data_IF_922995346938
#
_entry.id   IF_922995346938
#
_cell.length_a   1.000
_cell.length_b   1.000
_cell.length_c   1.000
_cell.angle_alpha   90.00
_cell.angle_beta   90.00
_cell.angle_gamma   90.00
#
_symmetry.space_group_name_H-M   'P 1'
#
loop_
_entity.id
_entity.type
_entity.pdbx_description
1 polymer ?
#
# COMPACT_ATOMS: atom_id res chain seq x y z
N UNK A 1 24.14 -16.14 10.82
CA UNK A 1 24.12 -15.18 12.61
C UNK A 1 23.33 -16.07 13.38
N UNK A 2 23.22 -16.53 14.20
CA UNK A 2 22.09 -16.94 14.78
C UNK A 2 20.70 -15.90 15.21
N UNK A 3 19.27 -16.03 15.09
CA UNK A 3 18.05 -15.79 15.24
C UNK A 3 18.47 -15.11 16.59
N UNK A 4 18.78 -15.47 17.82
CA UNK A 4 18.93 -15.11 19.17
C UNK A 4 20.47 -13.86 19.01
N UNK A 5 21.56 -13.64 18.33
CA UNK A 5 22.14 -12.82 17.98
C UNK A 5 21.44 -11.10 17.74
N UNK A 6 20.62 -11.59 16.78
CA UNK A 6 19.93 -10.66 16.24
C UNK A 6 19.27 -10.26 17.30
N UNK A 7 18.91 -10.82 18.18
CA UNK A 7 17.87 -10.90 19.13
C UNK A 7 18.56 -10.02 20.23
N UNK A 8 19.97 -10.33 20.50
CA UNK A 8 20.69 -9.17 21.64
C UNK A 8 21.71 -7.85 20.76
N UNK A 9 20.87 -7.27 19.91
CA UNK A 9 21.64 -6.72 19.08
C UNK A 9 20.32 -6.16 19.02
N UNK A 10 19.12 -6.03 18.91
CA UNK A 10 17.68 -5.32 19.26
C UNK A 10 17.82 -4.89 20.05
N UNK A 11 18.29 -5.78 21.58
CA UNK A 11 18.13 -5.43 22.64
C UNK A 11 18.96 -3.91 23.52
N UNK A 12 19.89 -4.45 22.77
CA UNK A 12 20.97 -3.37 23.56
C UNK A 12 21.01 -1.72 22.22
N UNK A 13 20.14 -1.94 21.23
CA UNK A 13 19.79 -0.55 20.81
C UNK A 13 18.86 -0.02 21.10
N UNK A 14 18.44 -0.37 22.35
CA UNK A 14 17.47 0.49 23.10
C UNK A 14 18.10 2.12 23.56
N UNK A 15 17.34 2.78 22.55
CA UNK A 15 17.27 4.22 22.31
C UNK A 15 15.78 4.31 22.20
N UNK A 16 15.10 4.72 23.63
CA UNK A 16 14.04 5.72 23.61
C UNK A 16 12.98 5.67 22.58
N UNK A 17 12.35 4.60 22.63
CA UNK A 17 10.52 4.37 22.07
C UNK A 17 9.76 5.51 22.60
N UNK A 18 10.01 6.74 22.09
CA UNK A 18 8.98 7.70 22.15
C UNK A 18 7.46 7.40 21.89
N UNK A 19 6.76 6.48 22.65
CA UNK A 19 4.77 5.97 22.35
C UNK A 19 4.54 7.43 22.09
N UNK A 20 4.42 8.20 20.66
CA UNK A 20 4.10 8.94 20.26
C UNK A 20 2.40 8.36 20.20
N UNK A 21 1.46 8.97 20.61
CA UNK A 21 0.03 8.45 20.46
C UNK A 21 -0.43 8.50 19.15
N UNK A 22 -0.90 7.38 18.64
CA UNK A 22 -1.88 7.19 18.26
C UNK A 22 -3.25 8.06 17.99
N UNK A 23 -2.99 9.25 17.45
CA UNK A 23 -4.68 9.96 17.85
C UNK A 23 -5.81 9.55 17.11
N UNK A 24 -6.54 8.80 18.59
CA UNK A 24 -7.74 8.27 17.71
C UNK A 24 -8.66 9.54 16.49
N UNK A 25 -8.43 9.73 15.42
CA UNK A 25 -9.60 10.41 14.87
C UNK A 25 -10.32 9.91 14.60
N UNK A 26 -11.93 10.91 14.73
CA UNK A 26 -13.59 10.68 14.90
C UNK A 26 -13.95 9.16 15.00
N UNK A 27 -14.51 9.01 16.12
CA UNK A 27 -15.33 8.25 16.61
C UNK A 27 -16.66 8.54 15.63
N UNK A 28 -16.71 8.92 14.56
CA UNK A 28 -18.02 9.41 13.68
C UNK A 28 -17.56 8.87 12.64
N UNK A 29 -16.45 8.44 11.74
CA UNK A 29 -15.73 7.88 10.65
C UNK A 29 -16.09 6.16 10.60
N UNK A 30 -15.48 5.33 12.25
CA UNK A 30 -15.93 4.49 12.12
C UNK A 30 -17.38 4.34 12.47
N UNK A 31 -18.33 4.96 12.86
CA UNK A 31 -19.78 4.45 13.13
C UNK A 31 -20.42 4.58 11.22
N UNK A 32 -19.91 5.17 10.77
CA UNK A 32 -20.56 5.11 9.36
C UNK A 32 -19.69 3.76 8.59
N UNK A 33 -19.18 3.63 8.62
CA UNK A 33 -17.99 2.08 8.37
C UNK A 33 -19.01 0.81 8.46
N UNK A 34 -19.21 0.82 9.93
CA UNK A 34 -19.67 -0.44 10.62
C UNK A 34 -21.05 -0.64 9.91
N UNK A 35 -21.82 0.55 9.61
CA UNK A 35 -22.74 0.52 8.64
C UNK A 35 -23.05 0.59 7.16
N UNK A 36 -22.11 0.07 6.92
CA UNK A 36 -22.07 -0.49 5.07
C UNK A 36 -21.48 -1.92 4.67
N UNK A 37 -22.50 -2.23 3.81
CA UNK A 37 -22.04 -3.87 3.32
C UNK A 37 -20.82 -4.40 3.62
N UNK A 38 -20.47 -5.61 3.99
CA UNK A 38 -19.34 -6.36 3.67
C UNK A 38 -18.84 -6.19 2.29
N UNK A 39 -17.27 -6.10 2.23
CA UNK A 39 -16.99 -6.07 0.78
C UNK A 39 -16.43 -7.63 0.33
N UNK A 40 -16.50 -8.68 -0.10
CA UNK A 40 -16.13 -9.77 -0.63
C UNK A 40 -15.37 -9.83 -2.13
N UNK A 41 -14.09 -10.07 -0.99
CA UNK A 41 -12.65 -10.09 -1.83
C UNK A 41 -12.46 -11.15 -3.20
N UNK A 42 -13.08 -12.57 -3.58
CA UNK A 42 -13.36 -12.91 -3.90
C UNK A 42 -14.24 -12.58 -4.95
N UNK A 43 -14.39 -11.89 -4.73
CA UNK A 43 -15.87 -11.35 -5.75
C UNK A 43 -15.28 -10.27 -6.63
N UNK A 44 -13.86 -9.41 -6.18
CA UNK A 44 -13.90 -8.22 -6.67
C UNK A 44 -13.35 -8.51 -8.26
N UNK A 45 -13.67 -7.49 -8.90
CA UNK A 45 -13.59 -7.57 -10.52
C UNK A 45 -11.58 -7.37 -10.82
N UNK A 46 -11.76 -7.42 -12.46
CA UNK A 46 -10.51 -7.23 -12.63
C UNK A 46 -10.21 -6.05 -13.05
N UNK A 47 -9.19 -5.10 -13.47
CA UNK A 47 -8.66 -3.56 -13.99
C UNK A 47 -7.13 -3.86 -14.94
N UNK A 48 -7.00 -3.12 -16.24
CA UNK A 48 -5.81 -3.82 -16.88
C UNK A 48 -4.99 -1.92 -16.85
N UNK A 49 -6.14 -1.05 -16.99
CA UNK A 49 -5.79 0.33 -16.89
C UNK A 49 -6.35 1.36 -16.07
N UNK A 50 -6.00 2.24 -15.91
CA UNK A 50 -6.72 3.78 -15.04
C UNK A 50 -7.97 3.60 -15.31
N UNK A 51 -8.37 3.90 -16.62
CA UNK A 51 -9.54 4.07 -17.34
C UNK A 51 -10.93 3.25 -16.91
N UNK A 52 -10.39 1.80 -16.75
CA UNK A 52 -11.14 1.04 -15.97
C UNK A 52 -11.18 1.08 -14.51
N UNK A 53 -10.28 1.43 -13.66
CA UNK A 53 -10.31 1.80 -12.38
C UNK A 53 -11.47 2.78 -11.92
N UNK A 54 -11.14 3.88 -12.70
CA UNK A 54 -12.16 5.09 -13.05
C UNK A 54 -13.58 4.83 -13.09
N UNK A 55 -13.95 3.70 -14.25
CA UNK A 55 -15.28 3.32 -14.27
C UNK A 55 -15.80 2.42 -13.18
N UNK A 56 -14.72 1.55 -12.52
CA UNK A 56 -15.34 0.91 -11.71
C UNK A 56 -15.68 1.76 -10.33
N UNK A 57 -14.34 2.80 -9.95
CA UNK A 57 -14.33 2.86 -8.63
C UNK A 57 -15.69 4.04 -8.61
N UNK A 58 -15.83 4.87 -10.26
CA UNK A 58 -16.37 6.05 -10.18
C UNK A 58 -18.21 6.39 -10.49
N UNK A 59 -18.20 5.66 -11.88
CA UNK A 59 -19.37 5.58 -12.59
C UNK A 59 -20.30 4.51 -12.25
N UNK A 60 -20.18 3.34 -11.03
CA UNK A 60 -21.24 2.67 -11.16
C UNK A 60 -22.11 3.69 -9.85
N UNK A 61 -23.11 3.38 -9.48
CA UNK A 61 -24.12 3.57 -8.55
C UNK A 61 -23.59 3.20 -6.88
N UNK A 62 -22.82 1.96 -6.83
CA UNK A 62 -22.34 1.72 -5.95
C UNK A 62 -20.96 1.42 -6.38
N UNK A 63 -19.67 1.86 -5.74
CA UNK A 63 -18.25 1.78 -6.19
C UNK A 63 -17.74 0.32 -6.07
N UNK A 64 -16.75 0.45 -7.06
CA UNK A 64 -16.27 -1.31 -6.31
C UNK A 64 -14.78 -0.73 -5.95
N UNK A 65 -14.67 -1.11 -4.42
CA UNK A 65 -13.37 -0.39 -3.39
C UNK A 65 -12.23 -1.74 -3.06
N UNK A 66 -12.14 -1.96 -4.27
CA UNK A 66 -11.13 -3.24 -4.43
C UNK A 66 -11.24 -3.84 -6.33
N UNK A 67 -10.16 -4.34 -6.75
CA UNK A 67 -9.99 -4.28 -8.15
C UNK A 67 -8.74 -4.82 -8.21
N UNK A 68 -8.37 -6.37 -8.77
CA UNK A 68 -6.98 -6.85 -9.48
C UNK A 68 -6.54 -6.92 -9.96
N UNK A 69 -5.08 -6.26 -10.43
CA UNK A 69 -4.63 -5.18 -11.44
C UNK A 69 -4.06 -6.75 -12.45
N UNK A 70 -4.29 -6.48 -13.82
CA UNK A 70 -4.07 -8.08 -15.00
C UNK A 70 -3.06 -7.30 -15.97
N UNK A 71 -2.27 -8.11 -16.55
CA UNK A 71 -1.46 -7.84 -17.96
C UNK A 71 -0.79 -6.72 -17.20
N UNK A 72 -0.05 -6.55 -16.52
CA UNK A 72 0.79 -5.76 -15.53
C UNK A 72 2.03 -6.75 -15.71
N UNK A 73 3.71 -6.03 -16.69
CA UNK A 73 4.54 -6.81 -16.72
C UNK A 73 5.61 -6.40 -15.46
N UNK A 74 6.37 -7.31 -15.09
CA UNK A 74 6.89 -6.84 -14.09
C UNK A 74 8.06 -6.09 -14.48
N UNK A 75 8.55 -4.95 -13.38
CA UNK A 75 10.04 -3.81 -13.80
C UNK A 75 10.96 -5.38 -13.95
N UNK A 76 11.94 -4.88 -14.99
CA UNK A 76 13.37 -5.41 -14.76
C UNK A 76 14.05 -5.80 -13.64
N UNK A 77 14.35 -6.31 -13.63
CA UNK A 77 15.59 -6.84 -12.38
C UNK A 77 16.49 -5.55 -11.73
N UNK A 78 16.86 -5.31 -10.53
CA UNK A 78 17.36 -4.91 -9.88
C UNK A 78 18.05 -5.39 -8.84
N UNK A 79 19.16 -4.66 -8.54
CA UNK A 79 19.80 -5.15 -7.32
C UNK A 79 19.41 -4.30 -6.13
N UNK A 80 18.89 -5.00 -5.18
CA UNK A 80 18.30 -4.50 -4.13
C UNK A 80 19.02 -3.61 -2.95
N UNK A 81 19.27 -2.21 -2.34
CA UNK A 81 20.71 -2.29 -1.67
C UNK A 81 19.93 -2.11 0.02
N UNK A 82 19.83 -3.17 0.17
CA UNK A 82 19.26 -3.27 1.70
C UNK A 82 20.32 -3.53 2.51
N UNK A 83 20.65 -2.75 2.87
CA UNK A 83 22.37 -2.67 4.38
C UNK A 83 22.12 -3.86 5.25
N UNK A 84 20.65 -3.93 5.39
CA UNK A 84 20.81 -4.85 6.44
C UNK A 84 21.27 -6.39 6.14
N UNK A 85 21.30 -6.73 4.94
CA UNK A 85 21.77 -8.13 4.62
C UNK A 85 23.85 -8.14 4.16
N UNK A 86 24.11 -6.74 4.50
CA UNK A 86 25.65 -6.53 4.59
C UNK A 86 25.96 -6.64 6.15
N UNK A 87 24.90 -7.04 6.90
CA UNK A 87 25.34 -7.43 8.50
C UNK A 87 25.50 -8.77 8.29
N UNK A 88 24.58 -9.51 7.39
CA UNK A 88 24.72 -11.19 7.22
C UNK A 88 25.66 -11.54 6.75
N UNK A 89 27.00 -11.11 6.68
CA UNK A 89 28.57 -11.40 6.04
C UNK A 89 28.51 -12.29 4.96
N UNK A 90 27.31 -12.28 3.99
CA UNK A 90 27.30 -12.52 2.91
C UNK A 90 27.14 -11.60 1.76
N UNK A 91 27.50 -10.83 1.08
CA UNK A 91 27.34 -10.55 -0.37
C UNK A 91 26.35 -11.02 -0.80
N UNK A 92 24.83 -10.69 -0.20
CA UNK A 92 23.64 -11.53 -1.54
C UNK A 92 23.06 -11.06 -2.24
N UNK A 93 23.73 -11.80 -3.76
CA UNK A 93 22.82 -11.15 -4.75
C UNK A 93 21.17 -11.10 -4.81
N UNK A 94 20.55 -10.17 -4.36
CA UNK A 94 19.31 -10.10 -4.26
C UNK A 94 18.53 -9.44 -5.29
N UNK A 95 18.09 -10.25 -6.28
CA UNK A 95 17.19 -9.19 -7.41
C UNK A 95 15.65 -8.95 -6.80
N UNK A 96 15.46 -7.60 -7.37
CA UNK A 96 13.71 -6.98 -7.15
C UNK A 96 13.18 -6.68 -8.25
N UNK A 97 12.24 -7.34 -8.27
CA UNK A 97 11.44 -6.73 -9.17
C UNK A 97 10.05 -6.25 -8.91
N UNK A 98 9.20 -5.31 -9.35
CA UNK A 98 7.76 -4.50 -8.98
C UNK A 98 7.01 -4.46 -9.73
N UNK A 99 5.42 -4.61 -9.45
CA UNK A 99 4.47 -4.67 -10.28
C UNK A 99 3.05 -3.67 -9.53
N UNK A 100 2.40 -2.88 -9.85
CA UNK A 100 0.86 -2.51 -9.45
C UNK A 100 0.02 -4.15 -9.70
N UNK A 101 -0.39 -4.87 -8.28
CA UNK A 101 -1.25 -5.92 -8.30
C UNK A 101 -3.04 -5.23 -7.70
N UNK A 102 -3.16 -4.25 -7.04
CA UNK A 102 -4.36 -4.37 -6.74
C UNK A 102 -4.75 -2.74 -7.03
N UNK A 103 -5.26 -2.00 -6.98
CA UNK A 103 -6.49 -0.75 -6.41
C UNK A 103 -7.60 -0.73 -5.87
N UNK A 104 -7.71 -0.16 -4.58
CA UNK A 104 -8.66 -0.04 -3.63
C UNK A 104 -8.95 1.20 -3.35
N UNK A 105 -9.70 1.55 -2.71
CA UNK A 105 -10.29 2.65 -2.33
C UNK A 105 -10.56 2.73 -1.12
N UNK A 106 -9.40 4.01 -0.24
CA UNK A 106 -10.00 4.33 1.33
C UNK A 106 -10.98 5.52 1.52
N UNK A 107 -11.95 5.26 2.84
CA UNK A 107 -12.50 6.60 2.44
C UNK A 107 -11.90 7.73 3.35
N UNK A 108 -11.32 8.75 2.85
CA UNK A 108 -10.60 9.74 3.20
C UNK A 108 -11.66 10.73 4.15
N UNK A 109 -12.76 10.69 4.11
CA UNK A 109 -13.24 11.68 4.87
C UNK A 109 -15.35 11.22 4.70
N UNK A 110 -15.87 12.34 5.80
CA UNK A 110 -17.49 11.82 5.73
C UNK A 110 -18.37 13.56 5.73
N UNK A 111 -18.94 13.82 5.06
CA UNK A 111 -19.30 15.30 5.31
C UNK A 111 -20.47 15.70 4.51
N UNK A 112 -21.38 16.60 5.88
CA UNK A 112 -22.67 16.49 5.33
C UNK A 112 -22.64 18.16 4.88
N UNK A 113 -23.03 18.35 3.69
CA UNK A 113 -23.30 19.13 2.80
C UNK A 113 -24.76 20.05 3.21
N UNK A 114 -24.66 21.06 3.81
CA UNK A 114 -25.73 21.92 4.14
C UNK A 114 -26.40 23.37 3.21
N UNK A 115 -25.34 23.55 2.63
CA UNK A 115 -25.75 24.57 1.26
C UNK A 115 -25.09 24.13 0.05
N UNK A 116 -26.11 24.57 -1.08
CA UNK A 116 -24.73 24.76 -3.09
C UNK A 116 -24.26 25.62 -2.57
N UNK A 117 -22.64 24.99 -2.82
CA UNK A 117 -21.24 25.69 -2.48
C UNK A 117 -20.09 25.13 -2.69
N UNK A 118 -19.25 25.96 -3.24
CA UNK A 118 -17.48 25.24 -3.16
C UNK A 118 -17.18 24.74 -1.61
N UNK A 119 -16.90 23.89 -1.74
CA UNK A 119 -15.63 23.07 -0.75
C UNK A 119 -14.51 22.88 -0.89
N UNK A 120 -13.43 23.41 0.02
CA UNK A 120 -12.02 22.63 0.16
C UNK A 120 -12.19 21.51 0.63
N UNK A 121 -11.52 20.41 0.16
CA UNK A 121 -11.52 19.07 0.46
C UNK A 121 -9.76 18.18 0.75
N UNK A 122 -9.55 17.30 1.69
CA UNK A 122 -8.10 16.99 1.47
C UNK A 122 -7.86 15.75 0.64
N UNK A 123 -7.33 15.54 -0.35
CA UNK A 123 -6.59 14.20 -0.87
C UNK A 123 -5.34 13.93 -0.23
N UNK A 124 -4.57 13.06 -0.20
CA UNK A 124 -3.42 12.64 0.06
C UNK A 124 -2.51 12.09 -1.19
N UNK A 125 -1.19 12.39 -0.90
CA UNK A 125 -0.14 11.72 -2.05
C UNK A 125 0.58 10.73 -1.11
N UNK A 126 1.11 10.04 -1.62
CA UNK A 126 2.34 9.42 -0.97
C UNK A 126 1.92 8.39 -0.29
N UNK A 127 2.67 7.56 0.85
CA UNK A 127 2.47 6.35 1.73
C UNK A 127 3.05 6.54 2.94
N UNK A 128 2.24 6.07 4.12
CA UNK A 128 2.37 6.04 5.46
C UNK A 128 3.71 5.17 5.38
N UNK A 129 3.16 4.02 4.45
CA UNK A 129 4.20 2.64 4.94
C UNK A 129 5.68 2.95 5.54
N UNK A 130 5.92 3.97 4.45
CA UNK A 130 7.47 4.20 4.47
C UNK A 130 8.27 4.71 5.09
N UNK A 131 7.52 5.50 6.38
CA UNK A 131 7.69 7.10 6.48
C UNK A 131 9.26 6.18 7.80
N UNK A 132 9.23 5.04 7.77
CA UNK A 132 10.42 4.51 9.40
C UNK A 132 11.36 3.89 8.57
N UNK A 133 11.33 3.60 7.40
CA UNK A 133 12.60 3.06 6.55
C UNK A 133 13.24 3.49 6.39
N UNK A 134 14.60 2.29 6.00
CA UNK A 134 15.66 3.14 5.58
C UNK A 134 15.54 4.15 4.32
N UNK A 135 16.07 5.24 4.21
CA UNK A 135 16.21 6.10 3.11
C UNK A 135 16.18 5.48 1.38
N UNK A 136 17.41 4.38 1.48
CA UNK A 136 17.94 3.91 0.34
C UNK A 136 16.62 2.96 -0.45
N UNK A 137 15.95 2.34 0.84
CA UNK A 137 15.10 1.60 0.58
C UNK A 137 13.66 2.66 -0.25
N UNK A 138 13.31 3.62 0.77
CA UNK A 138 12.28 4.48 0.55
C UNK A 138 12.53 5.14 -1.29
N UNK A 139 13.94 5.10 -0.76
CA UNK A 139 14.45 6.22 -2.56
C UNK A 139 14.48 4.79 -3.88
N UNK A 140 15.12 3.52 -3.45
CA UNK A 140 14.37 2.66 -4.55
C UNK A 140 12.82 2.25 -4.87
N UNK A 141 12.00 2.26 -3.69
CA UNK A 141 10.65 1.76 -3.71
C UNK A 141 10.27 3.50 -4.81
N UNK A 142 10.30 4.70 -4.57
CA UNK A 142 10.17 5.73 -5.40
C UNK A 142 10.79 5.77 -6.61
N UNK A 143 11.83 5.27 -7.25
CA UNK A 143 12.28 5.21 -8.48
C UNK A 143 11.51 3.71 -9.42
N UNK A 144 11.06 2.75 -8.09
CA UNK A 144 10.28 1.69 -9.36
C UNK A 144 9.16 1.73 -9.74
N UNK A 145 8.07 3.15 -8.54
CA UNK A 145 7.23 3.76 -8.52
C UNK A 145 6.88 4.30 -10.19
N UNK A 146 7.92 5.32 -9.94
CA UNK A 146 7.97 6.35 -11.04
C UNK A 146 8.46 5.89 -12.51
N UNK A 147 9.16 4.39 -12.98
CA UNK A 147 8.97 3.78 -13.79
C UNK A 147 7.35 3.54 -14.48
N UNK A 148 6.54 2.86 -13.31
CA UNK A 148 5.25 2.84 -13.58
C UNK A 148 4.34 3.95 -14.13
N UNK A 149 4.91 5.16 -13.08
CA UNK A 149 4.03 6.60 -13.44
C UNK A 149 4.52 7.17 -14.82
N UNK A 150 5.32 6.90 -15.37
CA UNK A 150 5.98 7.43 -16.58
C UNK A 150 5.68 6.61 -17.88
N UNK A 151 5.76 5.17 -17.84
CA UNK A 151 5.01 4.69 -18.84
C UNK A 151 4.24 3.44 -18.94
N UNK A 152 3.00 3.03 -17.55
CA UNK A 152 2.51 2.13 -17.32
C UNK A 152 0.87 2.47 -17.65
N UNK A 153 0.28 1.28 -18.19
CA UNK A 153 -1.58 1.53 -17.92
C UNK A 153 -2.26 1.85 -16.54
N UNK A 154 -1.47 2.19 -15.59
CA UNK A 154 -1.95 2.60 -14.53
C UNK A 154 -0.83 3.04 -13.49
N UNK A 155 -1.37 4.10 -13.41
CA UNK A 155 -0.68 5.52 -12.44
C UNK A 155 -1.17 5.41 -11.31
N UNK A 156 -0.38 6.71 -10.62
CA UNK A 156 -0.68 7.16 -9.15
C UNK A 156 -1.07 8.44 -10.13
N UNK A 157 -0.80 9.03 -11.03
CA UNK A 157 -0.79 10.49 -11.10
C UNK A 157 -0.17 11.60 -10.83
N UNK A 158 0.93 10.97 -9.67
CA UNK A 158 1.80 11.91 -9.18
C UNK A 158 3.37 11.63 -9.62
N UNK A 159 3.94 12.41 -9.05
CA UNK A 159 5.79 12.33 -9.66
C UNK A 159 5.89 12.21 -7.88
N UNK A 160 6.76 11.18 -8.41
CA UNK A 160 7.98 10.94 -6.93
C UNK A 160 9.22 11.10 -7.12
N UNK A 161 10.00 12.27 -6.96
CA UNK A 161 11.39 12.43 -7.00
C UNK A 161 11.88 12.23 -5.66
N UNK A 162 12.45 11.31 -5.18
CA UNK A 162 13.10 11.06 -3.72
C UNK A 162 12.55 11.03 -2.89
N UNK A 163 11.13 11.41 -2.55
CA UNK A 163 10.45 10.95 -1.84
C UNK A 163 9.10 10.67 -2.10
N UNK A 164 8.61 9.52 -1.56
CA UNK A 164 7.16 8.94 -1.41
C UNK A 164 6.14 9.02 -0.21
N UNK A 165 6.75 10.01 0.80
CA UNK A 165 5.97 10.14 1.81
C UNK A 165 4.70 10.55 1.86
N UNK A 166 3.98 10.59 3.12
CA UNK A 166 2.67 10.86 2.59
C UNK A 166 2.71 12.25 2.98
N UNK A 167 1.62 13.21 1.68
CA UNK A 167 1.45 14.67 2.23
C UNK A 167 0.04 14.77 1.53
N UNK A 168 -0.40 15.82 2.45
CA UNK A 168 -2.11 16.17 2.51
C UNK A 168 -2.10 17.63 1.41
N UNK A 169 -2.96 17.20 0.44
CA UNK A 169 -3.05 18.26 -0.69
C UNK A 169 -4.75 18.64 -0.48
N UNK A 170 -4.86 19.62 -1.53
CA UNK A 170 -6.06 20.19 -1.10
C UNK A 170 -6.70 20.50 -2.75
N UNK A 171 -8.20 19.83 -3.12
CA UNK A 171 -8.70 19.85 -4.17
C UNK A 171 -10.20 20.97 -3.77
N UNK A 172 -10.63 21.46 -4.62
CA UNK A 172 -12.26 22.24 -3.96
C UNK A 172 -13.13 21.62 -5.09
N UNK A 173 -14.13 21.48 -4.75
CA UNK A 173 -15.26 20.54 -5.65
C UNK A 173 -16.44 21.72 -4.88
N UNK A 174 -17.44 21.60 -6.29
CA UNK A 174 -18.90 22.34 -6.49
C UNK A 174 -19.75 21.13 -5.65
N UNK A 175 -20.57 21.94 -4.21
CA UNK A 175 -21.26 20.26 -3.78
C UNK A 175 -22.57 20.71 -3.72
N UNK A 176 -23.68 19.84 -3.88
CA UNK A 176 -25.36 20.29 -3.73
C UNK A 176 -25.62 19.55 -2.13
N UNK A 177 -26.84 20.05 -1.42
CA UNK A 177 -26.47 19.55 -0.26
C UNK A 177 -27.05 17.89 -0.18
N UNK A 178 -26.35 17.33 0.82
CA UNK A 178 -26.62 16.42 0.65
C UNK A 178 -25.35 15.39 1.75
N UNK A 179 -25.21 14.19 2.43
CA UNK A 179 -24.25 13.31 2.71
C UNK A 179 -23.62 12.61 1.88
N UNK A 180 -22.35 13.21 2.54
CA UNK A 180 -21.03 12.07 1.07
C UNK A 180 -20.24 11.78 1.87
N UNK A 181 -19.51 10.39 1.41
CA UNK A 181 -18.23 10.05 1.66
C UNK A 181 -17.58 10.24 0.80
N UNK A 182 -16.02 10.63 1.22
CA UNK A 182 -15.10 10.78 -0.03
C UNK A 182 -13.84 9.97 0.32
N UNK A 183 -13.23 9.69 -1.23
CA UNK A 183 -12.70 8.07 -1.64
C UNK A 183 -11.84 8.68 -2.35
N UNK A 184 -10.50 7.99 -2.18
CA UNK A 184 -9.35 7.91 -2.64
C UNK A 184 -9.25 6.90 -3.12
N UNK A 185 -8.68 6.22 -4.28
CA UNK A 185 -8.11 5.10 -4.56
C UNK A 185 -6.30 4.94 -4.55
N UNK A 186 -6.16 3.64 -3.98
CA UNK A 186 -4.87 3.70 -3.92
C UNK A 186 -4.16 2.45 -5.14
N UNK A 187 -3.14 2.62 -5.14
CA UNK A 187 -2.23 1.46 -6.14
C UNK A 187 -1.50 0.40 -5.33
N UNK A 188 -1.73 -0.70 -4.79
CA UNK A 188 -0.84 -1.75 -4.18
C UNK A 188 0.32 -2.47 -5.21
N UNK A 189 1.06 -2.37 -5.13
CA UNK A 189 2.53 -2.38 -5.70
C UNK A 189 2.88 -3.87 -5.17
N UNK A 190 3.54 -4.43 -5.30
CA UNK A 190 3.87 -5.78 -4.81
C UNK A 190 5.47 -5.53 -5.27
N UNK A 191 6.34 -6.29 -4.33
CA UNK A 191 8.10 -6.02 -4.89
C UNK A 191 8.25 -7.35 -4.41
N UNK A 192 8.49 -8.27 -5.37
CA UNK A 192 9.79 -9.54 -5.49
C UNK A 192 11.02 -9.23 -5.16
N UNK A 193 11.61 -10.10 -3.93
CA UNK A 193 12.88 -10.14 -4.03
C UNK A 193 13.22 -12.06 -3.65
N UNK A 194 14.44 -12.04 -5.10
CA UNK A 194 14.46 -13.50 -5.49
C UNK A 194 16.07 -13.33 -4.93
N UNK A 195 16.79 -14.56 -4.08
CA UNK A 195 17.92 -15.11 -4.09
C UNK A 195 18.02 -15.94 -4.51
N UNK A 196 18.86 -15.53 -5.91
CA UNK A 196 19.61 -16.81 -6.53
C UNK A 196 20.77 -17.95 -5.68
N UNK A 197 21.47 -17.42 -4.84
CA UNK A 197 22.45 -17.94 -4.69
C UNK A 197 22.06 -19.05 -3.00
N UNK A 198 20.77 -18.66 -2.70
CA UNK A 198 20.69 -19.07 -1.04
C UNK A 198 19.74 -20.11 -1.01
N UNK A 199 19.77 -20.90 -0.47
CA UNK A 199 18.38 -22.98 -0.50
C UNK A 199 17.27 -21.86 0.00
N UNK A 200 16.27 -22.86 -0.03
CA UNK A 200 15.01 -21.98 0.97
C UNK A 200 14.76 -22.02 1.82
N UNK A 201 15.69 -23.27 2.57
CA UNK A 201 15.53 -22.45 4.25
C UNK A 201 16.75 -21.19 5.00
N UNK A 202 17.53 -20.98 3.83
CA UNK A 202 18.29 -19.92 3.92
C UNK A 202 17.40 -18.78 3.65
N UNK A 203 16.17 -18.73 2.82
CA UNK A 203 15.48 -18.09 2.34
C UNK A 203 14.03 -17.42 3.78
N UNK A 204 13.95 -18.31 4.27
CA UNK A 204 13.29 -18.87 5.58
C UNK A 204 13.54 -18.01 6.28
N UNK A 205 14.82 -18.05 6.97
CA UNK A 205 15.57 -17.58 7.91
C UNK A 205 15.71 -15.86 7.85
N UNK A 206 15.72 -15.54 6.19
CA UNK A 206 15.80 -14.40 5.70
C UNK A 206 14.22 -13.87 6.36
N UNK A 207 13.57 -14.02 5.71
CA UNK A 207 12.06 -13.86 6.06
C UNK A 207 11.87 -13.50 7.72
N UNK A 208 12.21 -14.39 8.58
CA UNK A 208 12.03 -14.12 9.94
C UNK A 208 12.69 -13.13 10.43
N UNK A 209 13.94 -13.04 9.85
CA UNK A 209 14.98 -11.64 10.26
C UNK A 209 14.56 -10.31 10.06
N UNK A 210 13.87 -10.53 8.63
CA UNK A 210 13.52 -8.92 8.09
C UNK A 210 11.66 -9.15 8.84
N UNK A 211 10.79 -10.07 9.39
CA UNK A 211 9.66 -9.70 10.15
C UNK A 211 9.78 -9.28 11.76
N UNK A 212 10.89 -10.05 11.94
CA UNK A 212 11.51 -9.40 13.65
C UNK A 212 12.02 -8.11 13.57
N UNK A 213 12.98 -7.68 12.80
CA UNK A 213 13.17 -6.11 12.41
C UNK A 213 12.14 -5.04 12.44
N UNK A 214 11.39 -5.51 11.39
CA UNK A 214 9.76 -4.87 10.99
C UNK A 214 9.34 -4.75 12.49
N UNK A 215 8.65 -5.77 12.89
CA UNK A 215 8.06 -5.54 14.32
C UNK A 215 8.91 -4.98 15.60
N UNK A 216 9.92 -4.54 15.28
CA UNK A 216 11.04 -4.09 16.66
C UNK A 216 11.20 -2.77 16.46
N UNK A 217 11.57 -2.83 15.16
CA UNK A 217 12.43 -0.98 14.50
C UNK A 217 11.60 -0.74 13.59
N UNK A 218 10.76 -1.49 12.67
CA UNK A 218 10.18 -1.02 11.52
C UNK A 218 10.87 0.08 10.25
N UNK A 219 12.17 -0.45 10.16
CA UNK A 219 13.26 -0.18 9.65
C UNK A 219 13.02 -0.35 8.52
N UNK A 220 12.52 -1.87 8.17
CA UNK A 220 12.24 -3.08 7.14
C UNK A 220 10.96 -3.13 6.60
N UNK A 221 10.23 -3.20 5.55
CA UNK A 221 9.36 -4.08 5.35
C UNK A 221 8.64 -5.23 5.81
N UNK A 222 7.65 -5.29 6.36
CA UNK A 222 7.00 -6.56 6.61
C UNK A 222 7.04 -7.50 5.49
N UNK A 223 7.81 -8.96 5.79
CA UNK A 223 7.82 -9.56 4.42
C UNK A 223 7.11 -11.05 4.37
N UNK A 224 6.48 -11.11 2.92
CA UNK A 224 5.96 -12.87 3.08
C UNK A 224 6.70 -13.63 2.03
N UNK A 225 6.47 -14.80 3.13
CA UNK A 225 7.64 -15.84 2.24
C UNK A 225 6.36 -16.95 1.44
N UNK A 226 6.70 -17.06 -0.06
CA UNK A 226 5.89 -18.04 -1.06
C UNK A 226 6.80 -18.64 -2.00
N UNK A 227 7.31 -19.78 -2.20
CA UNK A 227 7.97 -20.24 -2.68
C UNK A 227 9.49 -20.42 -2.46
N UNK A 228 9.91 -19.67 -3.55
CA UNK A 228 11.70 -19.26 -3.51
C UNK A 228 11.88 -18.05 -3.91
N UNK A 229 10.51 -17.06 -3.15
CA UNK A 229 10.83 -16.13 -3.22
C UNK A 229 10.30 -14.79 -1.84
N UNK A 230 10.81 -13.77 -1.49
CA UNK A 230 9.97 -13.23 -0.37
C UNK A 230 9.10 -11.90 -1.24
N UNK A 231 8.47 -11.65 -1.14
CA UNK A 231 7.15 -10.38 -1.35
C UNK A 231 7.19 -9.39 -0.24
N UNK A 232 7.05 -7.83 -0.81
CA UNK A 232 6.63 -7.10 0.53
C UNK A 232 5.24 -5.86 -0.44
N UNK A 233 4.97 -5.35 0.20
CA UNK A 233 3.77 -4.33 -0.46
C UNK A 233 3.88 -2.97 -0.11
N UNK A 234 3.58 -2.24 -1.27
CA UNK A 234 3.43 -0.49 -1.08
C UNK A 234 2.85 -0.18 -1.48
N UNK A 235 1.71 0.73 -0.93
CA UNK A 235 0.42 1.50 -1.47
C UNK A 235 0.71 2.27 -1.56
N UNK A 236 0.12 3.61 -2.79
CA UNK A 236 0.66 4.58 -3.25
C UNK A 236 -1.21 5.74 -3.18
N UNK A 237 -1.46 6.35 -2.97
CA UNK A 237 -2.75 7.45 -3.15
C UNK A 237 -2.19 7.58 -4.90
N UNK A 238 -3.94 7.54 -5.52
CA UNK A 238 -4.30 8.04 -7.06
C UNK A 238 -4.20 9.42 -6.64
N UNK A 239 -3.65 10.21 -7.73
CA UNK A 239 -4.32 11.66 -7.98
C UNK A 239 -5.31 11.92 -8.64
N UNK A 240 -6.43 10.86 -7.86
CA UNK A 240 -7.59 10.62 -8.81
C UNK A 240 -8.75 10.83 -7.14
N UNK A 241 -9.37 11.11 -6.46
CA UNK A 241 -10.32 11.47 -5.60
C UNK A 241 -11.68 11.64 -6.16
N UNK A 242 -12.80 10.97 -5.21
CA UNK A 242 -13.99 10.99 -6.11
C UNK A 242 -15.38 10.99 -4.52
N UNK A 243 -16.39 10.75 -4.32
CA UNK A 243 -17.35 11.12 -3.35
C UNK A 243 -18.45 10.52 -4.05
N UNK A 244 -18.96 9.76 -3.01
CA UNK A 244 -20.75 9.13 -3.63
C UNK A 244 -21.25 9.89 -2.40
N UNK A 245 -22.95 10.15 -2.74
CA UNK A 245 -23.97 10.15 -1.85
C UNK A 245 -23.99 8.87 -1.16
N UNK A 246 -24.33 9.42 0.19
CA UNK A 246 -23.87 8.30 1.48
C UNK A 246 -25.54 7.38 0.96
N UNK A 247 -25.49 5.93 0.91
CA UNK A 247 -26.17 5.21 0.93
C UNK A 247 -25.54 3.96 1.98
N UNK A 248 -27.00 3.43 2.50
CA UNK A 248 -26.31 2.19 3.56
C UNK A 248 -26.40 0.85 2.19
N UNK A 249 -26.48 1.09 1.05
CA UNK A 249 -25.88 -0.17 -0.13
C UNK A 249 -24.50 0.38 -0.54
N UNK A 250 -24.01 0.95 0.12
CA UNK A 250 -22.27 1.34 -0.15
C UNK A 250 -21.63 -0.19 0.66
N UNK A 251 -19.90 -0.03 0.25
CA UNK A 251 -19.72 -1.39 0.29
C UNK A 251 -18.42 -0.86 1.89
N UNK A 252 -18.15 -1.30 2.87
CA UNK A 252 -17.05 -1.03 3.61
C UNK A 252 -15.55 -1.38 2.82
N UNK A 253 -14.86 -0.36 2.71
CA UNK A 253 -13.41 -0.12 2.13
C UNK A 253 -12.49 -1.58 3.23
N UNK A 254 -11.75 -2.76 2.23
CA UNK A 254 -10.84 -3.14 2.66
C UNK A 254 -9.83 -2.71 3.22
N UNK A 255 -9.24 -3.03 4.14
CA UNK A 255 -7.83 -2.03 4.55
C UNK A 255 -6.54 -3.67 3.96
N UNK A 256 -5.57 -2.61 3.78
CA UNK A 256 -4.53 -3.04 2.68
C UNK A 256 -3.86 -4.61 3.36
N UNK A 257 -4.22 -4.89 4.58
CA UNK A 257 -3.47 -6.52 5.00
C UNK A 257 -4.93 -7.18 4.56
N UNK A 258 -5.68 -6.80 4.59
CA UNK A 258 -7.11 -7.98 4.46
C UNK A 258 -6.69 -8.10 2.40
N UNK A 259 -6.61 -6.78 1.89
CA UNK A 259 -5.62 -7.30 0.28
C UNK A 259 -4.60 -8.27 0.36
N UNK A 260 -3.67 -7.71 1.24
CA UNK A 260 -2.63 -8.87 0.63
C UNK A 260 -2.86 -9.92 1.14
N UNK A 261 -3.24 -10.45 2.16
CA UNK A 261 -3.95 -11.58 2.86
C UNK A 261 -4.37 -12.57 1.54
N UNK A 262 -5.48 -12.04 0.94
CA UNK A 262 -6.34 -12.52 -0.64
C UNK A 262 -5.21 -12.50 -1.68
N UNK A 263 -4.74 -11.46 -1.88
CA UNK A 263 -3.60 -11.83 -3.29
C UNK A 263 -2.47 -12.58 -2.76
N UNK A 264 -2.21 -12.91 -1.16
CA UNK A 264 -1.22 -14.25 -1.17
C UNK A 264 -1.69 -15.72 -1.48
N UNK A 265 -3.32 -15.09 -0.91
CA UNK A 265 -4.04 -16.42 -0.96
C UNK A 265 -4.36 -17.10 -2.22
N UNK A 266 -6.00 -16.64 -2.18
CA UNK A 266 -7.37 -17.31 -3.10
C UNK A 266 -6.75 -16.62 -4.39
N UNK A 267 -6.37 -14.94 -3.73
CA UNK A 267 -6.28 -14.26 -4.68
C UNK A 267 -5.03 -14.23 -5.89
N UNK A 268 -3.67 -15.50 -5.38
CA UNK A 268 -2.82 -15.03 -6.56
C UNK A 268 -2.32 -15.75 -7.74
N UNK A 269 -3.37 -16.02 -7.96
CA UNK A 269 -3.46 -16.52 -9.27
C UNK A 269 -3.83 -15.42 -10.57
N UNK A 270 -4.10 -14.95 -9.81
CA UNK A 270 -5.28 -13.67 -10.58
C UNK A 270 -4.88 -12.14 -10.64
N UNK A 271 -3.30 -11.79 -10.43
CA UNK A 271 -2.38 -10.51 -10.23
C UNK A 271 -1.02 -11.52 -11.20
#
# INVERSE_FOLDING_TARGET
>A
MDVDTIKNLIKNSTVTSNEKNIKKDSGHDLCVQESLKPYQLSSCPNAINDDQITCLSKQKAIPEVVMILQNIDWTPYRDYPYLLLDLLSNPTDIRTRCKPVASYSEIIDSKVINRNDRYTFTQKKGTLTTESWFEGTTTEVGVAIEIFDGCAPVTTGYFYYKSISQENLKWKEMMKVGHYLFYQNKVLYVFQMEFPSLSVSQIEKVAECFNLCHQYQCLVPKVYFRGRSLFYFVDMYKDEPFYKLYSDQLYQTCSKEEIIDYLLGDGYNRW
#
